data_IF_668550580745
#
_entry.id   IF_668550580745
#
_cell.length_a   1.000
_cell.length_b   1.000
_cell.length_c   1.000
_cell.angle_alpha   90.00
_cell.angle_beta   90.00
_cell.angle_gamma   90.00
#
_symmetry.space_group_name_H-M   'P 1'
#
loop_
_entity.id
_entity.type
_entity.pdbx_description
1 polymer ?
#
# COMPACT_ATOMS: atom_id res chain seq x y z
N UNK A 1 -3.05 6.17 -34.38
CA UNK A 1 -3.92 6.36 -33.95
C UNK A 1 -4.30 5.25 -33.30
N UNK A 2 -3.82 5.63 -31.89
CA UNK A 2 -3.97 4.24 -31.19
C UNK A 2 -5.95 4.33 -30.37
N UNK A 3 -6.61 3.24 -30.93
CA UNK A 3 -8.05 3.47 -30.69
C UNK A 3 -7.55 2.75 -29.23
N UNK A 4 -7.84 3.31 -28.28
CA UNK A 4 -8.85 2.80 -26.71
C UNK A 4 -7.53 1.61 -26.27
N UNK A 5 -6.50 1.46 -25.96
CA UNK A 5 -5.54 0.90 -24.94
C UNK A 5 -6.44 0.72 -23.74
N UNK A 6 -7.00 -0.40 -23.53
CA UNK A 6 -7.39 -1.12 -22.03
C UNK A 6 -6.63 -1.23 -21.15
N UNK A 7 -4.96 -0.49 -21.18
CA UNK A 7 -4.13 -1.15 -20.20
C UNK A 7 -4.56 -0.52 -18.84
N UNK A 8 -3.94 -1.32 -18.07
CA UNK A 8 -4.44 -0.85 -16.39
C UNK A 8 -2.95 -1.20 -15.44
N UNK A 9 -3.08 -0.18 -14.79
CA UNK A 9 -1.98 -0.10 -14.19
C UNK A 9 -2.66 -0.08 -12.80
N UNK A 10 -2.10 -1.29 -11.38
CA UNK A 10 -2.61 -1.25 -10.36
C UNK A 10 -1.42 -1.46 -9.25
N UNK A 11 -1.96 -1.10 -8.51
CA UNK A 11 -1.50 -1.06 -7.14
C UNK A 11 -2.31 -2.16 -6.29
N UNK A 12 -2.20 -2.98 -5.93
CA UNK A 12 -2.51 -3.98 -4.94
C UNK A 12 -1.71 -4.01 -3.73
N UNK A 13 -2.32 -3.54 -3.27
CA UNK A 13 -2.17 -3.16 -1.96
C UNK A 13 -3.23 -3.86 -0.71
N UNK A 14 -2.24 -4.11 0.60
CA UNK A 14 -2.74 -5.17 1.65
C UNK A 14 -4.10 -4.37 2.04
N UNK A 15 -4.48 -2.63 2.03
CA UNK A 15 -5.85 -1.95 2.48
C UNK A 15 -6.60 -1.09 1.41
N UNK A 16 -5.82 -1.07 0.50
CA UNK A 16 -6.81 -0.40 -1.04
C UNK A 16 -5.85 -1.48 -2.49
N UNK A 17 -6.92 -1.33 -3.12
CA UNK A 17 -6.40 -1.50 -4.54
C UNK A 17 -7.15 -0.22 -4.92
N UNK A 18 -5.96 0.42 -5.87
CA UNK A 18 -6.35 1.28 -6.91
C UNK A 18 -5.63 1.15 -8.29
N UNK A 19 -6.84 0.96 -9.54
CA UNK A 19 -6.88 0.42 -10.82
C UNK A 19 -6.32 2.11 -11.86
N UNK A 20 -5.52 2.54 -11.89
CA UNK A 20 -4.94 3.72 -13.39
C UNK A 20 -5.16 3.15 -14.45
N UNK A 21 -6.32 3.83 -15.51
CA UNK A 21 -6.32 3.54 -16.40
C UNK A 21 -6.25 4.82 -17.56
N UNK A 22 -4.98 4.21 -18.63
CA UNK A 22 -4.51 5.53 -19.85
C UNK A 22 -5.60 5.89 -20.32
N UNK A 23 -5.03 7.55 -19.75
CA UNK A 23 -6.15 8.82 -20.14
C UNK A 23 -6.89 9.38 -19.64
N UNK A 24 -7.47 8.53 -18.21
CA UNK A 24 -8.39 8.53 -17.27
C UNK A 24 -8.02 8.73 -16.02
N UNK A 25 -6.80 8.50 -15.20
CA UNK A 25 -6.31 8.78 -14.27
C UNK A 25 -6.46 7.27 -13.72
N UNK A 26 -6.64 7.35 -12.00
CA UNK A 26 -7.50 6.42 -11.12
C UNK A 26 -8.88 6.53 -11.19
N UNK A 27 -8.88 5.11 -11.86
CA UNK A 27 -10.63 5.05 -12.27
C UNK A 27 -11.47 3.94 -10.99
N UNK A 28 -10.53 3.01 -10.27
CA UNK A 28 -10.85 2.58 -9.04
C UNK A 28 -10.11 2.57 -7.96
N UNK A 29 -10.58 2.91 -6.90
CA UNK A 29 -10.35 2.89 -5.45
C UNK A 29 -11.22 2.23 -5.07
N UNK A 30 -10.75 1.41 -4.02
CA UNK A 30 -11.63 0.50 -3.47
C UNK A 30 -10.69 -0.74 -1.77
N UNK A 31 -11.15 -0.62 -1.02
CA UNK A 31 -10.50 -1.32 -0.06
C UNK A 31 -10.22 -3.05 -0.65
N UNK A 32 -9.39 -3.26 0.15
CA UNK A 32 -9.06 -4.93 -0.06
C UNK A 32 -9.90 -6.28 0.28
N UNK A 33 -11.22 -5.84 0.12
CA UNK A 33 -11.89 -6.60 1.14
C UNK A 33 -12.82 -7.51 0.28
N UNK A 34 -13.49 -8.41 0.91
CA UNK A 34 -14.36 -9.33 -0.61
C UNK A 34 -15.34 -10.05 1.18
N UNK A 35 -16.30 -10.09 0.59
CA UNK A 35 -17.45 -10.84 1.19
C UNK A 35 -17.88 -11.77 0.87
N UNK A 36 -17.75 -13.11 1.13
CA UNK A 36 -18.94 -14.28 0.63
C UNK A 36 -19.64 -15.10 1.35
N UNK A 37 -20.50 -16.02 0.40
CA UNK A 37 -21.44 -16.82 1.18
C UNK A 37 -20.29 -18.06 1.17
N UNK A 38 -19.86 -18.52 2.55
CA UNK A 38 -19.67 -20.01 2.69
C UNK A 38 -20.03 -21.27 2.20
N UNK A 39 -21.39 -21.04 2.14
CA UNK A 39 -22.46 -22.29 1.62
C UNK A 39 -22.05 -22.44 -0.24
N UNK A 40 -22.08 -21.40 -0.61
CA UNK A 40 -22.22 -21.69 -2.14
C UNK A 40 -21.06 -20.89 -2.68
N UNK A 41 -20.40 -20.46 -2.22
CA UNK A 41 -18.74 -19.59 -2.47
C UNK A 41 -18.96 -18.52 -3.20
N UNK A 42 -20.11 -17.98 -3.46
CA UNK A 42 -20.66 -16.49 -4.39
C UNK A 42 -20.02 -15.64 -3.44
N UNK A 43 -19.18 -14.36 -4.22
CA UNK A 43 -19.07 -13.38 -3.82
C UNK A 43 -20.09 -12.70 -3.48
N UNK A 44 -20.37 -11.84 -2.33
CA UNK A 44 -21.32 -11.18 -2.13
C UNK A 44 -21.32 -9.61 -2.42
N UNK A 45 -20.44 -9.00 -2.12
CA UNK A 45 -19.61 -7.63 -2.03
C UNK A 45 -18.02 -7.61 -2.28
N UNK A 46 -17.34 -6.92 -2.95
CA UNK A 46 -16.30 -6.00 -3.00
C UNK A 46 -16.12 -4.39 -2.42
N UNK A 47 -14.96 -4.10 -2.17
CA UNK A 47 -14.46 -3.32 -2.29
C UNK A 47 -14.82 -2.56 -0.78
N UNK A 48 -15.61 -0.96 -0.54
CA UNK A 48 -16.20 -0.78 0.37
C UNK A 48 -17.23 -1.06 1.03
N UNK A 49 -18.09 -1.46 0.33
CA UNK A 49 -19.12 -2.67 0.93
C UNK A 49 -19.21 -4.10 1.30
N UNK A 50 -18.19 -4.65 1.29
CA UNK A 50 -17.72 -5.37 1.71
C UNK A 50 -16.74 -5.30 2.93
N UNK A 51 -16.30 -3.77 3.18
CA UNK A 51 -15.37 -3.65 4.56
C UNK A 51 -16.71 -3.12 5.54
N UNK A 52 -17.13 -2.77 4.85
CA UNK A 52 -18.67 -2.38 6.23
C UNK A 52 -19.42 -3.93 6.43
N UNK A 53 -19.16 -5.24 6.14
CA UNK A 53 -19.23 -6.42 6.54
C UNK A 53 -18.25 -6.91 7.27
N UNK A 54 -16.81 -6.65 7.30
CA UNK A 54 -16.08 -6.82 8.23
C UNK A 54 -16.81 -6.78 9.99
N UNK A 55 -16.42 -7.43 10.92
CA UNK A 55 -16.70 -7.91 12.40
C UNK A 55 -18.32 -8.18 12.47
N UNK A 56 -19.06 -8.13 11.53
CA UNK A 56 -20.65 -7.81 11.16
C UNK A 56 -21.08 -9.60 10.79
N UNK A 57 -20.47 -9.98 10.40
CA UNK A 57 -21.02 -11.11 9.06
C UNK A 57 -22.08 -12.03 10.31
N UNK A 58 -23.07 -12.77 10.00
CA UNK A 58 -23.61 -13.75 10.22
C UNK A 58 -22.83 -15.22 10.17
N UNK A 59 -22.67 -16.08 10.60
CA UNK A 59 -21.89 -17.29 10.59
C UNK A 59 -21.35 -17.67 9.02
N UNK A 60 -22.60 -17.83 8.41
CA UNK A 60 -22.57 -18.60 7.31
C UNK A 60 -21.99 -17.37 6.16
N UNK A 61 -21.65 -15.88 6.20
CA UNK A 61 -20.90 -15.09 5.73
C UNK A 61 -19.41 -14.79 6.46
N UNK A 62 -18.34 -14.77 5.12
CA UNK A 62 -17.20 -14.38 5.93
C UNK A 62 -16.93 -12.76 4.86
N UNK A 63 -16.29 -11.83 5.35
CA UNK A 63 -15.82 -10.59 4.76
C UNK A 63 -14.33 -10.71 5.57
N UNK A 64 -13.49 -10.59 4.35
CA UNK A 64 -11.82 -11.13 4.87
C UNK A 64 -11.11 -10.15 3.76
N UNK A 65 -10.11 -9.79 4.37
CA UNK A 65 -8.78 -9.03 3.75
C UNK A 65 -7.84 -10.07 3.00
N UNK A 66 -7.85 -10.51 1.62
CA UNK A 66 -7.65 -11.87 0.73
C UNK A 66 -5.68 -11.41 0.70
N UNK A 67 -5.33 -10.29 1.02
CA UNK A 67 -3.81 -9.77 1.22
C UNK A 67 -3.56 -9.15 2.37
N UNK A 68 -1.89 -9.64 2.42
CA UNK A 68 -1.70 -9.61 4.09
C UNK A 68 0.08 -8.85 3.55
N UNK A 69 0.35 -8.30 4.52
CA UNK A 69 1.63 -7.78 4.81
C UNK A 69 2.47 -7.69 3.39
N UNK A 70 1.99 -7.44 1.66
CA UNK A 70 1.78 -6.93 0.46
C UNK A 70 2.09 -8.33 -0.14
N UNK A 71 1.41 -9.39 0.38
CA UNK A 71 1.37 -10.45 -0.46
C UNK A 71 -0.01 -11.17 -0.47
N UNK A 72 -0.44 -11.99 -1.15
CA UNK A 72 -1.62 -12.81 -1.55
C UNK A 72 -1.74 -14.18 -0.35
N UNK A 73 -2.77 -13.91 0.63
CA UNK A 73 -2.93 -14.72 1.20
C UNK A 73 -4.12 -15.82 1.21
N UNK A 74 -5.12 -15.06 0.28
CA UNK A 74 -6.54 -16.08 -0.03
C UNK A 74 -6.29 -16.08 -1.74
N UNK A 75 -6.29 -16.99 -2.83
CA UNK A 75 -5.72 -16.89 -3.92
C UNK A 75 -7.17 -17.16 -4.39
N UNK A 76 -7.92 -17.47 -4.21
CA UNK A 76 -9.42 -17.36 -4.52
C UNK A 76 -10.07 -16.03 -4.26
N UNK A 77 -10.30 -15.41 -3.27
CA UNK A 77 -10.39 -14.32 -3.08
C UNK A 77 -10.24 -13.16 -3.95
N UNK A 78 -8.74 -13.04 -3.74
CA UNK A 78 -8.16 -12.40 -4.90
C UNK A 78 -8.31 -12.14 -6.01
N UNK A 79 -8.40 -13.28 -6.78
CA UNK A 79 -8.91 -13.69 -8.19
C UNK A 79 -10.51 -12.88 -8.45
N UNK A 80 -11.48 -13.30 -7.41
CA UNK A 80 -12.27 -12.82 -7.66
C UNK A 80 -12.56 -11.07 -7.07
N UNK A 81 -12.17 -11.01 -6.04
CA UNK A 81 -11.50 -8.96 -6.36
C UNK A 81 -11.47 -9.04 -7.59
N UNK A 82 -10.27 -9.14 -8.05
CA UNK A 82 -9.68 -8.54 -9.17
C UNK A 82 -10.43 -8.57 -10.36
N UNK A 83 -11.07 -9.70 -10.63
CA UNK A 83 -12.11 -9.90 -11.22
C UNK A 83 -13.10 -8.55 -11.76
N UNK A 84 -13.81 -8.32 -10.38
CA UNK A 84 -15.30 -7.13 -10.38
C UNK A 84 -14.49 -5.90 -10.37
N UNK A 85 -13.11 -5.99 -9.65
CA UNK A 85 -12.62 -4.39 -9.92
C UNK A 85 -11.97 -4.27 -11.57
N UNK A 86 -11.31 -5.55 -12.15
CA UNK A 86 -10.97 -5.18 -13.73
C UNK A 86 -12.79 -4.71 -14.34
N UNK A 87 -13.28 -5.71 -14.13
CA UNK A 87 -14.54 -4.92 -14.53
C UNK A 87 -15.17 -3.69 -14.59
N UNK A 88 -15.76 -3.07 -12.84
CA UNK A 88 -15.26 -1.57 -12.80
C UNK A 88 -14.84 -0.45 -13.64
N UNK A 89 -13.23 -1.19 -13.95
CA UNK A 89 -12.46 -0.18 -14.51
C UNK A 89 -12.66 -0.13 -16.23
N UNK A 90 -13.21 -1.13 -16.71
CA UNK A 90 -12.80 -1.27 -17.83
C UNK A 90 -14.63 -1.28 -18.61
N UNK A 91 -15.45 -0.14 -18.15
CA UNK A 91 -16.78 0.51 -18.39
C UNK A 91 -17.11 -0.88 -19.95
N UNK A 92 -17.93 -1.79 -19.54
CA UNK A 92 -18.16 -3.05 -20.89
C UNK A 92 -18.53 -1.87 -21.53
N UNK A 93 -17.62 -2.31 -22.91
CA UNK A 93 -17.85 -2.11 -24.57
C UNK A 93 -17.82 -3.18 -25.21
N UNK A 94 -18.96 -3.49 -25.57
CA UNK A 94 -19.23 -4.86 -26.47
C UNK A 94 -17.85 -5.45 -26.79
N UNK A 95 -16.91 -4.60 -27.42
CA UNK A 95 -15.49 -5.28 -28.25
C UNK A 95 -14.29 -5.22 -27.24
N UNK A 96 -14.35 -4.93 -26.25
CA UNK A 96 -13.31 -4.45 -25.28
C UNK A 96 -12.73 -5.67 -25.26
N UNK A 97 -11.08 -5.85 -25.76
CA UNK A 97 -10.12 -6.51 -25.43
C UNK A 97 -9.94 -6.58 -24.11
N UNK A 98 -9.30 -7.58 -23.63
CA UNK A 98 -9.29 -8.21 -21.98
C UNK A 98 -7.58 -7.42 -22.22
N UNK A 99 -7.33 -6.64 -20.71
CA UNK A 99 -6.47 -5.54 -20.64
C UNK A 99 -5.04 -6.55 -20.77
N UNK A 100 -3.72 -5.47 -20.99
CA UNK A 100 -2.61 -5.78 -20.47
C UNK A 100 -2.92 -5.10 -18.91
N UNK A 101 -1.88 -5.75 -17.98
CA UNK A 101 -1.82 -5.05 -16.69
C UNK A 101 -0.27 -4.94 -16.42
N UNK A 102 -0.17 -3.83 -16.03
CA UNK A 102 1.41 -3.46 -14.67
C UNK A 102 0.58 -4.08 -13.17
N UNK A 103 1.36 -4.59 -12.47
CA UNK A 103 0.92 -4.83 -11.16
C UNK A 103 1.91 -4.20 -9.86
N UNK A 104 1.87 -3.34 -9.47
CA UNK A 104 3.10 -3.24 -8.33
C UNK A 104 3.24 -4.43 -7.42
N UNK A 105 4.44 -5.07 -6.54
CA UNK A 105 4.86 -5.98 -5.91
C UNK A 105 5.65 -5.34 -4.93
N UNK A 106 5.84 -5.45 -3.63
CA UNK A 106 6.74 -4.95 -2.58
C UNK A 106 7.94 -5.43 -2.86
N UNK A 107 9.37 -4.63 -2.48
CA UNK A 107 10.71 -4.92 -3.06
C UNK A 107 10.93 -6.59 -1.98
N UNK A 108 12.07 -7.25 -2.86
CA UNK A 108 12.41 -8.66 -2.42
C UNK A 108 11.49 -9.96 -1.94
N UNK A 109 10.37 -9.88 -3.36
CA UNK A 109 9.20 -10.83 -3.10
C UNK A 109 9.65 -11.89 -3.88
N UNK A 110 9.53 -12.81 -3.02
CA UNK A 110 9.67 -14.58 -3.73
C UNK A 110 9.65 -14.91 -5.52
N UNK A 111 9.66 -15.53 -5.67
CA UNK A 111 9.42 -15.87 -7.38
C UNK A 111 7.93 -16.74 -7.30
N UNK A 112 7.85 -17.74 -6.01
CA UNK A 112 6.00 -17.70 -5.60
C UNK A 112 5.47 -16.85 -5.06
N UNK A 113 5.61 -15.82 -4.95
CA UNK A 113 4.86 -14.85 -4.79
C UNK A 113 4.56 -14.17 -5.68
N UNK A 114 5.63 -13.51 -7.16
CA UNK A 114 5.48 -13.18 -8.12
C UNK A 114 3.96 -13.83 -9.16
N UNK A 115 4.63 -14.82 -8.82
CA UNK A 115 4.13 -15.50 -9.68
C UNK A 115 2.23 -16.07 -9.41
N UNK A 116 2.25 -16.14 -8.14
CA UNK A 116 0.88 -16.10 -7.56
C UNK A 116 0.25 -14.47 -7.95
N UNK A 117 0.52 -13.21 -7.92
CA UNK A 117 0.38 -12.45 -7.93
C UNK A 117 -0.26 -12.39 -9.98
N UNK A 118 0.85 -12.98 -10.86
CA UNK A 118 0.65 -13.36 -12.39
C UNK A 118 -0.37 -13.65 -12.31
N UNK A 119 -0.46 -15.26 -11.79
CA UNK A 119 -1.96 -16.02 -11.79
C UNK A 119 -2.85 -15.47 -11.50
N UNK A 120 -2.97 -15.00 -10.35
CA UNK A 120 -4.14 -14.39 -9.58
C UNK A 120 -5.19 -13.45 -11.28
N UNK A 121 -3.62 -12.41 -11.81
CA UNK A 121 -4.24 -11.37 -12.54
C UNK A 121 -4.78 -12.08 -13.93
N UNK A 122 -4.14 -12.80 -14.26
CA UNK A 122 -4.53 -13.76 -15.53
C UNK A 122 -5.87 -14.10 -15.45
N UNK A 123 -5.88 -15.42 -14.34
CA UNK A 123 -7.23 -15.72 -13.95
C UNK A 123 -8.51 -14.21 -13.99
N UNK A 124 -8.03 -13.50 -13.37
CA UNK A 124 -8.78 -12.43 -13.13
C UNK A 124 -9.56 -11.55 -14.06
N UNK A 125 -8.87 -12.38 -15.34
CA UNK A 125 -8.85 -11.59 -17.10
C UNK A 125 -7.96 -10.92 -17.55
N UNK A 126 -6.93 -10.74 -17.39
CA UNK A 126 -5.86 -9.80 -18.00
C UNK A 126 -5.17 -11.10 -18.80
N UNK A 127 -4.73 -10.19 -20.03
CA UNK A 127 -4.25 -10.78 -21.29
C UNK A 127 -2.41 -11.28 -20.89
N UNK A 128 -1.85 -10.48 -20.25
CA UNK A 128 -0.86 -9.81 -19.77
C UNK A 128 -0.49 -9.43 -18.40
N UNK A 129 0.82 -9.66 -17.87
CA UNK A 129 0.99 -9.41 -16.85
C UNK A 129 2.09 -8.79 -16.54
N UNK A 130 2.74 -7.85 -16.24
CA UNK A 130 3.29 -7.31 -16.01
C UNK A 130 3.88 -6.63 -14.53
N UNK A 131 4.85 -7.12 -14.19
CA UNK A 131 5.35 -6.41 -12.78
C UNK A 131 6.09 -5.64 -12.11
N UNK A 132 5.95 -4.89 -11.16
CA UNK A 132 7.15 -3.20 -11.40
C UNK A 132 7.25 -3.30 -9.51
N UNK A 133 8.51 -3.03 -9.26
CA UNK A 133 8.79 -3.21 -8.06
C UNK A 133 7.76 -1.74 -7.46
N UNK A 134 6.94 -1.73 -6.32
CA UNK A 134 6.22 -0.82 -5.63
C UNK A 134 7.41 0.87 -4.91
N UNK A 135 8.51 0.99 -4.90
CA UNK A 135 9.17 1.63 -4.47
C UNK A 135 9.18 2.99 -6.14
N UNK A 136 9.80 1.94 -7.28
CA UNK A 136 9.69 2.17 -8.33
C UNK A 136 8.72 3.16 -8.74
N UNK A 137 7.55 2.31 -8.90
CA UNK A 137 6.03 2.91 -9.18
C UNK A 137 5.92 4.12 -7.77
N UNK A 138 6.04 4.08 -6.94
CA UNK A 138 5.77 5.28 -5.66
C UNK A 138 6.43 6.67 -6.42
N UNK A 139 7.77 6.17 -6.47
CA UNK A 139 8.59 7.61 -7.37
C UNK A 139 8.44 8.04 -8.63
N UNK A 140 7.98 7.15 -9.39
CA UNK A 140 7.58 7.96 -10.61
C UNK A 140 6.34 8.45 -10.77
N UNK A 141 5.27 7.97 -9.80
CA UNK A 141 3.97 8.04 -9.21
C UNK A 141 4.27 9.65 -8.52
N UNK A 142 4.91 10.14 -7.67
CA UNK A 142 5.60 11.30 -6.78
C UNK A 142 6.11 11.79 -7.61
N UNK A 143 6.28 11.41 -8.99
CA UNK A 143 6.80 12.95 -10.51
C UNK A 143 8.74 12.70 -9.63
N UNK A 144 9.28 12.36 -9.20
CA UNK A 144 10.82 11.64 -9.07
C UNK A 144 11.53 11.62 -10.74
N UNK A 145 12.39 12.38 -11.10
CA UNK A 145 13.11 12.01 -12.14
C UNK A 145 14.50 11.61 -11.68
N UNK A 146 14.14 10.11 -11.81
CA UNK A 146 14.82 9.26 -11.72
C UNK A 146 16.14 8.93 -12.83
N UNK A 147 15.41 9.62 -13.68
CA UNK A 147 16.27 8.73 -15.20
C UNK A 147 17.84 9.03 -15.11
N UNK A 148 18.51 10.21 -14.15
CA UNK A 148 19.32 11.08 -14.07
C UNK A 148 20.21 9.94 -13.38
N UNK A 149 21.29 10.35 -13.40
CA UNK A 149 22.48 9.48 -12.20
C UNK A 149 22.18 10.37 -10.88
N UNK A 150 21.46 11.23 -10.73
CA UNK A 150 21.06 11.85 -9.22
C UNK A 150 20.55 10.70 -7.84
N UNK A 151 20.68 10.42 -6.76
CA UNK A 151 20.25 9.47 -6.30
C UNK A 151 18.85 10.65 -5.47
N UNK A 152 17.65 9.53 -5.64
CA UNK A 152 16.87 9.65 -4.79
C UNK A 152 16.29 8.65 -3.99
N UNK A 153 15.78 9.32 -2.48
CA UNK A 153 14.71 8.26 -1.66
C UNK A 153 13.56 8.17 -1.52
N UNK A 154 13.09 7.35 -1.39
CA UNK A 154 11.30 7.13 -1.39
C UNK A 154 10.93 6.18 -0.34
N UNK A 155 10.06 7.00 0.74
CA UNK A 155 10.01 5.74 1.57
C UNK A 155 8.00 5.71 1.32
N UNK A 156 7.68 4.30 1.19
CA UNK A 156 6.17 3.84 0.92
C UNK A 156 5.87 3.35 2.07
N UNK A 157 5.04 3.94 2.59
CA UNK A 157 4.25 3.56 3.78
C UNK A 157 2.90 2.96 3.66
N UNK A 158 2.48 1.80 3.10
CA UNK A 158 1.50 1.23 3.02
C UNK A 158 0.55 0.73 4.22
N UNK A 159 -0.42 -0.06 3.93
CA UNK A 159 -1.16 -0.45 4.99
C UNK A 159 -0.49 -2.16 5.30
N UNK A 160 -0.44 -2.90 4.71
CA UNK A 160 0.74 -4.14 4.81
C UNK A 160 2.29 -4.00 4.81
N UNK A 161 2.70 -3.46 4.15
CA UNK A 161 4.40 -3.11 4.03
C UNK A 161 4.85 -1.54 4.13
N UNK A 162 5.92 -1.11 4.65
CA UNK A 162 7.01 -0.20 4.16
C UNK A 162 7.84 -0.66 3.83
N UNK A 163 7.84 0.01 2.18
CA UNK A 163 8.88 -0.18 1.32
C UNK A 163 9.89 0.88 0.95
N UNK A 164 11.38 1.18 1.09
CA UNK A 164 11.90 1.80 1.40
C UNK A 164 13.51 1.76 0.33
N UNK A 165 13.21 2.89 -0.50
CA UNK A 165 14.48 2.78 -1.74
C UNK A 165 15.28 3.78 -2.20
N UNK A 166 16.51 3.82 -2.76
CA UNK A 166 17.18 4.77 -3.33
C UNK A 166 17.34 4.31 -4.63
N UNK A 167 16.97 4.96 -5.45
CA UNK A 167 16.76 5.18 -7.50
C UNK A 167 17.78 6.03 -7.77
N UNK A 168 17.98 5.72 -8.86
CA UNK A 168 18.84 6.44 -9.79
C UNK A 168 19.06 5.65 -11.12
N UNK A 169 19.21 6.34 -12.28
CA UNK A 169 19.04 5.75 -13.87
C UNK A 169 18.25 5.03 -14.11
N UNK A 170 16.89 5.51 -13.47
CA UNK A 170 16.09 4.75 -13.70
C UNK A 170 16.02 3.27 -13.07
N UNK A 171 16.34 2.96 -12.17
CA UNK A 171 17.05 1.63 -11.56
C UNK A 171 16.82 1.79 -10.07
N UNK A 172 16.59 0.82 -9.15
CA UNK A 172 16.86 0.92 -7.74
C UNK A 172 18.33 0.33 -7.38
N UNK A 173 18.86 1.08 -6.62
CA UNK A 173 20.21 0.57 -5.95
C UNK A 173 20.47 -0.02 -5.05
N UNK A 174 19.67 0.34 -3.92
CA UNK A 174 19.50 -0.02 -2.34
C UNK A 174 17.58 0.09 -2.42
N UNK A 175 17.17 -1.58 -2.12
CA UNK A 175 15.64 -1.30 -1.34
C UNK A 175 15.85 -2.38 0.07
N UNK A 176 14.94 -2.07 0.65
CA UNK A 176 13.89 -3.00 1.68
C UNK A 176 12.85 -2.99 1.86
N UNK A 177 11.98 -4.00 2.34
CA UNK A 177 10.77 -3.58 2.76
C UNK A 177 9.84 -4.40 4.25
N UNK A 178 9.70 -3.71 4.85
CA UNK A 178 9.45 -4.31 6.41
C UNK A 178 7.67 -4.76 6.58
N UNK A 179 7.03 -5.75 6.88
CA UNK A 179 6.14 -5.76 6.76
C UNK A 179 5.56 -5.24 8.64
N UNK A 180 6.18 -3.65 8.88
CA UNK A 180 5.49 -2.73 9.76
C UNK A 180 5.00 -1.50 9.25
N UNK A 181 3.75 -1.56 8.94
CA UNK A 181 2.66 -0.42 8.15
C UNK A 181 1.52 0.11 9.09
N UNK A 182 0.46 0.35 7.92
CA UNK A 182 -0.67 0.44 9.25
C UNK A 182 -1.49 -0.45 9.90
N UNK A 183 -1.70 -1.83 9.44
CA UNK A 183 -2.01 -2.87 9.94
C UNK A 183 -1.41 -3.37 11.66
N UNK A 184 -0.21 -2.58 11.50
CA UNK A 184 1.09 -2.53 12.78
C UNK A 184 0.22 -1.78 13.73
N UNK A 185 0.05 -0.49 13.11
CA UNK A 185 -0.30 0.49 14.26
C UNK A 185 -1.99 0.36 14.46
N UNK A 186 -2.91 -0.24 13.98
CA UNK A 186 -4.15 -0.63 14.15
C UNK A 186 -4.19 -1.18 15.23
N UNK A 187 -3.36 -3.03 15.18
CA UNK A 187 -3.19 -3.86 15.93
C UNK A 187 -2.45 -3.14 17.43
N UNK A 188 -2.01 -2.57 17.34
CA UNK A 188 -1.70 -1.97 18.58
C UNK A 188 -2.34 -0.99 19.48
N UNK A 189 -3.14 -0.21 18.50
CA UNK A 189 -4.70 0.69 19.22
C UNK A 189 -5.06 -0.34 19.96
N UNK A 190 -5.58 -1.68 19.12
CA UNK A 190 -6.87 -2.86 19.53
C UNK A 190 -6.02 -3.45 20.59
N UNK A 191 -4.90 -3.48 20.67
CA UNK A 191 -3.99 -4.40 22.45
C UNK A 191 -4.51 -3.45 22.99
N UNK A 192 -3.45 -2.03 22.64
CA UNK A 192 -3.69 -1.30 23.79
C UNK A 192 -5.19 -0.83 24.50
N UNK A 193 -6.25 -0.61 23.55
CA UNK A 193 -7.55 -0.16 24.30
C UNK A 193 -8.11 -1.46 25.07
N UNK A 194 -8.12 -2.53 24.96
CA UNK A 194 -8.32 -3.88 25.70
C UNK A 194 -7.50 -4.13 26.70
N UNK A 195 -5.97 -3.62 26.85
CA UNK A 195 -5.11 -3.47 28.51
C UNK A 195 -5.55 -2.68 29.21
N UNK A 196 -5.24 -1.56 28.64
CA UNK A 196 -5.66 -0.10 29.29
C UNK A 196 -6.77 -0.03 29.71
N UNK A 197 -7.69 0.07 29.01
CA UNK A 197 -9.83 0.55 29.13
C UNK A 197 -10.18 -0.48 29.46
N UNK A 198 -9.88 -1.93 29.58
CA UNK A 198 -11.08 -3.27 28.81
C UNK A 198 -12.02 -3.06 28.51
N UNK A 199 -11.76 -2.59 27.10
CA UNK A 199 -12.73 -2.33 25.63
C UNK A 199 -12.04 -3.29 24.52
N UNK A 200 -12.85 -3.54 23.95
CA UNK A 200 -12.31 -4.52 22.58
C UNK A 200 -13.56 -3.79 21.73
N UNK A 201 -12.18 -3.31 20.49
CA UNK A 201 -12.84 -2.60 19.57
C UNK A 201 -12.28 -3.43 18.48
N UNK A 202 -12.90 -3.33 16.83
CA UNK A 202 -12.55 -3.71 15.75
C UNK A 202 -11.46 -3.09 15.05
N UNK A 203 -10.99 -3.72 14.03
CA UNK A 203 -10.20 -2.92 12.88
C UNK A 203 -10.37 -1.57 12.63
N UNK A 204 -11.66 -1.74 12.03
CA UNK A 204 -12.55 -0.64 11.42
C UNK A 204 -12.37 0.50 12.32
N UNK A 205 -12.78 0.33 13.93
CA UNK A 205 -12.63 0.90 14.55
C UNK A 205 -11.27 1.67 14.70
N UNK A 206 -9.90 0.90 15.17
CA UNK A 206 -8.66 1.21 15.25
C UNK A 206 -8.42 1.91 14.19
N UNK A 207 -8.39 1.55 12.86
CA UNK A 207 -8.21 2.51 11.65
C UNK A 207 -8.68 4.27 11.38
N UNK A 208 -10.12 3.88 12.10
CA UNK A 208 -10.35 5.47 12.15
C UNK A 208 -9.75 5.80 13.41
N UNK A 209 -9.63 5.52 14.63
CA UNK A 209 -8.74 6.07 15.80
C UNK A 209 -6.96 6.70 15.05
N UNK A 210 -6.33 5.51 14.14
CA UNK A 210 -5.39 6.03 13.25
C UNK A 210 -5.14 7.11 12.88
N UNK A 211 -6.43 7.22 11.74
CA UNK A 211 -6.56 8.27 11.18
C UNK A 211 -7.11 9.72 12.01
N UNK A 212 -7.68 9.85 12.60
CA UNK A 212 -8.22 11.05 13.43
C UNK A 212 -7.26 12.00 14.24
N UNK A 213 -6.49 10.83 15.28
CA UNK A 213 -6.09 11.37 16.06
C UNK A 213 -4.51 10.72 16.10
N UNK A 214 -4.35 9.55 15.36
CA UNK A 214 -2.53 9.09 15.25
C UNK A 214 -1.91 10.01 15.25
N UNK A 215 -0.57 9.70 15.44
CA UNK A 215 0.54 10.40 15.91
C UNK A 215 1.68 9.83 16.09
N UNK A 216 3.16 10.41 15.41
CA UNK A 216 4.38 9.57 15.78
C UNK A 216 5.32 10.61 16.47
N UNK A 217 4.76 11.48 16.28
CA UNK A 217 6.12 13.05 16.73
C UNK A 217 4.67 13.66 17.57
N UNK A 218 5.47 14.16 18.92
CA UNK A 218 4.95 15.12 19.56
C UNK A 218 3.59 16.07 18.87
N UNK A 219 2.83 16.13 19.26
CA UNK A 219 1.50 17.59 19.19
C UNK A 219 1.59 18.55 20.18
N UNK A 220 1.46 19.75 19.52
CA UNK A 220 1.60 21.02 20.31
C UNK A 220 0.16 20.67 21.19
N UNK A 221 -1.07 20.45 20.72
CA UNK A 221 -2.55 19.77 21.04
C UNK A 221 -2.91 18.72 20.97
N UNK A 222 -3.42 18.42 22.36
CA UNK A 222 -3.96 17.40 22.45
C UNK A 222 -4.90 17.03 21.76
N UNK A 223 -5.23 16.28 20.73
CA UNK A 223 -6.63 16.30 19.88
C UNK A 223 -7.65 14.76 20.74
N UNK A 224 -8.98 14.91 21.12
CA UNK A 224 -9.63 13.55 21.25
C UNK A 224 -10.50 12.91 20.41
N UNK A 225 -10.81 11.66 20.51
CA UNK A 225 -11.99 11.24 20.01
C UNK A 225 -12.35 10.10 20.81
N UNK A 226 -14.36 9.82 20.75
CA UNK A 226 -14.66 9.07 21.12
C UNK A 226 -15.22 8.06 20.69
N UNK A 227 -14.56 6.63 21.22
CA UNK A 227 -15.44 5.45 20.52
C UNK A 227 -16.13 4.66 21.37
N UNK A 228 -16.80 3.67 20.72
CA UNK A 228 -17.71 2.76 21.23
C UNK A 228 -16.96 1.24 21.14
N UNK A 229 -16.86 0.74 21.88
CA UNK A 229 -16.12 -0.90 22.10
C UNK A 229 -17.75 -1.63 22.75
N UNK A 230 -17.06 -2.67 22.84
CA UNK A 230 -17.81 -3.90 24.11
C UNK A 230 -16.29 -4.33 25.41
N UNK A 231 -17.10 -3.53 26.42
CA UNK A 231 -17.05 -4.17 27.77
C UNK A 231 -16.15 -5.27 27.98
N UNK A 232 -15.01 -5.15 28.22
CA UNK A 232 -14.33 -6.89 28.15
C UNK A 232 -14.69 -8.05 29.03
N UNK A 233 -15.77 -7.38 30.13
CA UNK A 233 -15.84 -8.02 31.51
C UNK A 233 -17.75 -8.43 31.44
N UNK A 234 -18.05 -7.15 31.65
CA UNK A 234 -19.66 -7.54 31.05
C UNK A 234 -19.88 -7.53 30.25
N UNK A 235 -19.43 -7.66 28.81
CA UNK A 235 -20.05 -7.85 27.22
C UNK A 235 -20.78 -6.37 26.83
N UNK A 236 -20.90 -5.43 27.53
CA UNK A 236 -22.18 -4.27 27.22
C UNK A 236 -21.20 -3.19 26.57
N UNK A 237 -22.38 -2.38 25.64
CA UNK A 237 -21.24 -1.17 25.03
C UNK A 237 -21.15 -0.41 26.24
N UNK A 238 -19.68 0.62 25.45
CA UNK A 238 -19.62 1.09 26.66
C UNK A 238 -18.28 2.48 25.78
N UNK A 239 -18.53 3.42 25.88
CA UNK A 239 -17.76 4.51 25.31
C UNK A 239 -16.97 5.15 26.20
N UNK A 240 -15.53 5.23 25.40
CA UNK A 240 -14.00 5.60 25.69
C UNK A 240 -13.52 6.44 24.74
N UNK A 241 -13.15 7.83 25.56
CA UNK A 241 -12.18 8.85 25.01
C UNK A 241 -10.67 8.35 25.50
N UNK A 242 -10.20 8.56 23.69
CA UNK A 242 -8.75 8.61 23.66
C UNK A 242 -8.19 9.93 22.95
N UNK A 243 -6.99 10.20 23.16
CA UNK A 243 -6.56 11.11 23.30
C UNK A 243 -5.15 10.86 22.30
N UNK A 244 -4.83 11.74 21.82
CA UNK A 244 -2.96 11.99 20.72
C UNK A 244 -2.53 11.41 21.30
N UNK A 245 -1.89 11.82 22.49
CA UNK A 245 -1.34 11.64 23.32
C UNK A 245 -0.47 10.44 24.27
N UNK A 246 -1.90 9.38 24.27
CA UNK A 246 -1.95 8.27 24.29
C UNK A 246 -1.46 7.33 23.33
N UNK A 247 -2.20 7.75 22.31
CA UNK A 247 -1.65 7.01 20.81
C UNK A 247 -0.45 7.27 20.63
N UNK A 248 0.19 8.63 20.79
CA UNK A 248 1.49 8.72 20.22
C UNK A 248 2.50 7.44 21.22
N UNK A 249 2.15 7.04 22.31
CA UNK A 249 2.94 6.47 23.18
C UNK A 249 2.91 4.84 22.58
N UNK A 250 1.52 4.76 22.21
CA UNK A 250 1.59 3.42 21.12
C UNK A 250 2.33 3.36 20.12
N UNK A 251 2.35 4.40 19.64
CA UNK A 251 2.88 4.58 17.85
C UNK A 251 4.55 4.26 18.12
N UNK A 252 5.20 4.35 19.42
CA UNK A 252 6.66 5.01 19.17
C UNK A 252 7.15 4.05 19.01
N UNK A 253 6.37 2.35 19.10
CA UNK A 253 7.51 1.22 19.20
C UNK A 253 7.51 0.90 17.30
N UNK A 254 6.57 0.73 16.90
CA UNK A 254 6.36 0.75 15.20
C UNK A 254 6.81 1.62 14.62
N UNK A 255 6.75 3.39 14.94
CA UNK A 255 7.63 4.57 14.18
C UNK A 255 8.67 4.14 14.04
N UNK A 256 9.34 3.98 15.34
CA UNK A 256 10.84 3.51 15.50
C UNK A 256 11.52 2.52 14.10
N UNK A 257 10.66 1.40 14.15
CA UNK A 257 10.95 0.17 13.58
C UNK A 257 10.84 0.87 12.18
N UNK A 258 10.36 1.70 11.66
CA UNK A 258 10.45 2.23 10.20
C UNK A 258 11.56 3.40 10.15
N UNK A 259 11.69 4.22 11.51
CA UNK A 259 12.89 5.11 11.14
C UNK A 259 14.08 4.72 11.34
N UNK A 260 14.51 4.02 11.55
CA UNK A 260 15.13 2.62 12.03
C UNK A 260 15.26 1.68 10.36
N UNK A 261 15.00 1.50 9.84
CA UNK A 261 14.79 0.66 8.34
C UNK A 261 15.33 2.17 7.64
N UNK A 262 15.09 3.22 7.63
CA UNK A 262 14.94 4.28 6.72
C UNK A 262 16.30 4.86 7.11
N UNK A 263 16.89 4.40 7.88
CA UNK A 263 18.66 4.72 8.27
C UNK A 263 19.19 3.51 8.06
N UNK A 264 19.00 2.26 8.12
CA UNK A 264 19.41 1.33 7.45
C UNK A 264 19.57 1.05 5.86
N UNK A 265 18.60 1.71 5.19
CA UNK A 265 18.91 1.65 3.78
C UNK A 265 19.69 3.12 3.13
N UNK A 266 19.87 3.94 4.03
CA UNK A 266 20.88 4.88 3.80
C UNK A 266 22.65 4.72 4.15
N UNK A 267 22.53 3.48 5.20
CA UNK A 267 23.81 3.17 5.63
C UNK A 267 24.36 2.04 4.70
N UNK A 268 24.00 1.91 3.71
CA UNK A 268 23.55 0.42 2.70
C UNK A 268 24.00 1.27 1.27
N UNK A 269 23.54 3.15 1.41
CA UNK A 269 23.48 3.38 0.01
C UNK A 269 25.16 4.09 -0.05
N UNK A 270 25.88 4.02 -0.96
CA UNK A 270 26.94 4.78 -1.39
C UNK A 270 26.70 5.92 -0.98
N UNK A 271 28.22 6.49 -0.98
CA UNK A 271 28.42 8.08 -0.05
C UNK A 271 27.74 9.22 -1.43
N UNK A 272 28.16 8.89 -2.82
CA UNK A 272 27.87 10.30 -3.72
C UNK A 272 26.10 9.80 -4.08
N UNK A 273 25.47 8.72 -3.73
CA UNK A 273 23.94 8.85 -3.61
C UNK A 273 23.35 9.40 -2.48
N UNK A 274 24.23 8.89 -1.34
CA UNK A 274 23.71 9.80 0.37
C UNK A 274 23.73 11.58 -0.21
N UNK A 275 24.47 11.86 -0.70
CA UNK A 275 25.06 13.08 -1.34
C UNK A 275 23.93 14.05 -1.72
N UNK A 276 23.33 13.13 -2.91
CA UNK A 276 22.25 13.86 -3.86
C UNK A 276 21.19 13.41 -3.02
N UNK A 277 20.44 12.60 -2.35
CA UNK A 277 19.83 12.71 -1.34
C UNK A 277 19.90 13.42 -0.29
N UNK A 278 20.56 14.11 0.88
CA UNK A 278 20.63 15.04 0.90
C UNK A 278 20.30 16.25 0.65
N UNK A 279 20.56 16.66 -0.52
CA UNK A 279 19.76 17.76 -1.15
C UNK A 279 19.03 17.85 -1.32
N UNK A 280 18.05 16.50 -2.54
CA UNK A 280 17.01 16.26 -3.27
C UNK A 280 16.29 16.07 -1.81
N UNK A 281 15.68 15.36 -0.75
CA UNK A 281 15.46 15.11 0.44
C UNK A 281 14.78 13.73 0.05
N UNK A 282 13.81 13.56 1.19
CA UNK A 282 13.59 12.07 1.37
C UNK A 282 12.23 11.97 0.65
N UNK A 283 11.29 11.52 -0.16
CA UNK A 283 9.80 11.31 -0.69
C UNK A 283 9.06 10.62 0.36
N UNK A 284 8.27 11.04 0.84
CA UNK A 284 7.00 10.19 1.59
C UNK A 284 5.76 9.95 0.58
N UNK A 285 5.52 8.26 0.28
CA UNK A 285 3.88 8.00 -0.27
C UNK A 285 3.59 7.25 0.61
N UNK A 286 2.35 6.73 0.10
CA UNK A 286 1.04 5.88 0.86
C UNK A 286 0.55 6.66 1.99
N UNK A 287 -0.33 5.54 2.29
CA UNK A 287 -1.63 6.43 3.24
C UNK A 287 -0.93 6.70 4.91
N UNK A 288 0.00 5.91 5.39
CA UNK A 288 0.45 5.90 6.46
C UNK A 288 1.55 7.13 6.54
N UNK A 289 2.20 7.43 5.24
CA UNK A 289 2.88 9.02 5.19
C UNK A 289 2.31 9.71 5.78
N UNK A 290 1.12 10.12 5.60
CA UNK A 290 0.06 10.95 6.20
C UNK A 290 -0.11 11.12 7.81
N UNK A 291 0.58 10.11 8.35
CA UNK A 291 0.24 10.07 9.97
C UNK A 291 1.05 10.98 10.70
N UNK A 292 0.44 12.18 11.51
CA UNK A 292 0.72 12.68 12.05
C UNK A 292 2.02 12.86 12.73
N UNK A 293 3.32 13.71 11.49
CA UNK A 293 4.76 13.93 12.33
C UNK A 293 5.78 12.99 11.76
N UNK A 294 5.38 11.78 10.58
CA UNK A 294 6.26 11.08 10.01
C UNK A 294 7.32 11.76 9.26
N UNK A 295 6.79 12.84 8.96
CA UNK A 295 8.30 13.40 7.71
C UNK A 295 9.03 13.90 8.73
N UNK A 296 8.47 14.79 10.49
CA UNK A 296 9.22 14.90 11.06
C UNK A 296 10.36 13.88 12.28
N UNK A 297 9.31 12.77 12.61
CA UNK A 297 10.09 12.06 12.93
C UNK A 297 10.89 11.33 12.23
N UNK A 298 11.14 10.93 10.60
CA UNK A 298 12.39 10.68 9.87
C UNK A 298 13.45 11.63 9.41
N UNK A 299 12.87 12.79 9.63
CA UNK A 299 13.73 14.39 9.30
C UNK A 299 14.68 14.09 11.06
N UNK A 300 13.92 13.93 11.74
CA UNK A 300 15.30 14.40 13.06
C UNK A 300 15.84 12.48 13.60
N UNK A 301 15.58 11.52 12.46
CA UNK A 301 16.31 10.40 12.26
C UNK A 301 17.70 10.04 11.49
N UNK A 302 16.96 11.04 10.77
CA UNK A 302 18.17 10.74 9.28
C UNK A 302 19.13 12.14 9.11
N UNK A 303 18.60 13.31 9.33
CA UNK A 303 19.17 14.23 9.57
C UNK A 303 18.98 15.03 8.42
N UNK A 304 17.86 14.37 7.65
CA UNK A 304 17.75 14.99 6.09
C UNK A 304 16.41 15.12 5.81
N UNK A 305 15.86 16.33 5.15
CA UNK A 305 14.39 16.80 4.82
C UNK A 305 13.02 15.83 4.36
N UNK A 306 12.08 15.59 4.63
CA UNK A 306 11.72 14.58 4.70
C UNK A 306 10.00 15.56 4.44
N UNK A 307 9.47 15.05 3.33
CA UNK A 307 8.57 15.63 2.50
C UNK A 307 6.99 14.55 1.96
N UNK A 308 6.34 14.94 2.52
CA UNK A 308 4.98 13.69 1.85
C UNK A 308 4.65 14.33 0.03
N UNK A 309 4.68 13.42 -0.39
CA UNK A 309 4.41 13.49 -1.84
C UNK A 309 2.76 14.07 -1.91
N UNK A 310 2.20 14.74 -2.80
CA UNK A 310 0.98 14.89 -3.53
C UNK A 310 0.45 14.03 -3.86
N UNK A 311 -0.85 13.46 -3.21
CA UNK A 311 -2.11 12.87 -3.06
C UNK A 311 -0.71 10.97 -2.90
N UNK A 312 -0.38 10.99 -1.24
CA UNK A 312 0.74 10.00 -1.09
C UNK A 312 -0.35 8.53 -1.10
N UNK A 313 -1.71 8.27 -1.54
CA UNK A 313 -1.89 7.07 -1.43
C UNK A 313 -2.17 6.86 -2.91
N UNK A 314 -2.30 8.06 -3.75
CA UNK A 314 -2.33 7.12 -5.69
C UNK A 314 -0.70 7.21 -5.68
N UNK A 315 0.31 7.73 -5.73
CA UNK A 315 1.39 7.00 -5.99
C UNK A 315 1.82 5.93 -6.74
N UNK A 316 1.71 4.64 -5.96
CA UNK A 316 2.22 3.87 -6.62
C UNK A 316 0.86 3.29 -7.94
N UNK A 317 -0.48 3.70 -7.74
CA UNK A 317 -1.11 3.93 -9.09
C UNK A 317 -1.02 4.33 -10.20
N UNK A 318 0.22 5.73 -10.21
CA UNK A 318 0.25 6.48 -11.52
C UNK A 318 1.41 6.23 -11.45
N UNK A 319 1.67 5.89 -10.89
CA UNK A 319 3.49 5.23 -11.03
C UNK A 319 3.18 4.01 -12.27
N UNK A 320 2.41 3.19 -11.70
CA UNK A 320 2.11 1.73 -12.37
C UNK A 320 1.59 2.30 -13.76
N UNK A 321 1.17 3.36 -13.83
CA UNK A 321 0.41 3.70 -14.89
C UNK A 321 1.32 4.68 -15.60
N UNK A 322 1.64 5.06 -15.07
CA UNK A 322 3.37 5.88 -16.09
C UNK A 322 4.16 5.06 -16.88
N UNK A 323 4.59 3.94 -15.82
CA UNK A 323 4.95 2.57 -16.35
C UNK A 323 4.52 1.59 -17.88
N UNK A 324 3.11 2.19 -18.03
CA UNK A 324 2.28 1.61 -19.05
C UNK A 324 2.74 1.57 -20.42
N UNK A 325 3.62 3.07 -20.70
CA UNK A 325 4.39 3.52 -21.49
C UNK A 325 5.16 2.97 -22.36
N UNK A 326 6.06 2.05 -21.39
CA UNK A 326 6.93 0.45 -21.10
C UNK A 326 6.81 -0.56 -21.75
N UNK A 327 5.70 -0.89 -21.85
CA UNK A 327 5.37 -1.78 -22.26
C UNK A 327 5.22 -2.30 -23.79
N UNK A 328 5.48 -0.91 -24.62
CA UNK A 328 5.65 -1.33 -25.98
C UNK A 328 6.68 -1.41 -26.34
N UNK A 329 7.51 -0.84 -25.82
CA UNK A 329 9.08 -1.27 -25.96
C UNK A 329 9.32 -2.47 -25.47
N UNK A 330 9.16 -3.46 -24.51
CA UNK A 330 9.31 -4.81 -24.35
C UNK A 330 9.04 -5.70 -25.03
N UNK A 331 10.40 -6.86 -25.14
CA UNK A 331 10.02 -7.61 -26.03
C UNK A 331 9.29 -9.08 -25.20
N UNK A 332 8.80 -10.59 -25.34
CA UNK A 332 7.50 -10.45 -25.19
C UNK A 332 8.50 -11.60 -24.17
N UNK A 333 7.18 -12.08 -23.06
CA UNK A 333 7.57 -12.61 -22.00
C UNK A 333 7.04 -12.36 -20.25
N UNK A 334 6.33 -13.19 -19.46
CA UNK A 334 6.10 -12.44 -18.52
C UNK A 334 7.29 -11.47 -17.70
N UNK A 335 7.24 -10.33 -17.49
CA UNK A 335 8.60 -9.63 -17.33
C UNK A 335 8.10 -8.35 -16.04
N UNK A 336 9.03 -9.38 -15.13
CA UNK A 336 9.96 -8.44 -13.90
C UNK A 336 10.70 -7.04 -14.21
N UNK A 337 9.50 -5.71 -14.66
CA UNK A 337 10.29 -4.91 -15.43
C UNK A 337 11.78 -4.33 -14.70
N UNK A 338 11.63 -4.59 -12.90
CA UNK A 338 12.70 -4.51 -12.19
C UNK A 338 14.21 -5.40 -12.74
N UNK A 339 13.92 -6.51 -12.63
CA UNK A 339 14.84 -7.75 -13.11
C UNK A 339 15.24 -7.28 -14.46
N UNK A 340 14.85 -6.84 -15.43
CA UNK A 340 15.42 -7.25 -16.81
C UNK A 340 16.09 -5.55 -16.51
N UNK A 341 16.00 -4.70 -16.13
CA UNK A 341 16.66 -3.69 -16.02
C UNK A 341 18.11 -3.89 -15.67
N UNK A 342 18.05 -4.35 -13.91
CA UNK A 342 19.15 -4.87 -13.47
C UNK A 342 20.22 -5.69 -14.60
N UNK A 343 19.55 -6.76 -15.39
CA UNK A 343 20.53 -7.62 -16.28
C UNK A 343 20.72 -7.05 -17.46
N UNK A 344 20.42 -5.62 -18.04
CA UNK A 344 21.00 -5.10 -19.26
C UNK A 344 22.06 -3.87 -18.65
N UNK A 345 22.40 -4.23 -17.73
CA UNK A 345 23.20 -3.38 -17.23
C UNK A 345 24.53 -3.88 -16.30
N UNK A 346 24.11 -4.57 -16.11
CA UNK A 346 25.98 -5.81 -16.65
C UNK A 346 25.93 -6.41 -17.95
#
# INVERSE_FOLDING_TARGET
MQLFSNDLGVDLGTSNVLIYSEGKGVVVREPSVVAMDKNTGRIMQVGAAARNMLGRTPGNVVAMRPLKEGVISDHEMTVKMLQELFRSAIKSSLFTHKPRVIICVPSGVTEVEERSVINAAVEAGARRVYLIEEPLAAALGAGLDISSPSGHMVVDIGGGTTNVAVLSMNGVAVSSSIPTAGDVFDDAIIRHVRRKHGVVIGQVTAEEIKIQIGCVYPRSEDISMIVRGRDSKTGMPRDLTLYSSEIFEVFRRPAKVIADEVQSVLEETSPELVGDIAENGITLTGGCSQLWGMDQLLMERTGIQCSVADDPDSCVAYGCGKALSWINTMTEGPINLARKRIMRSI
#
